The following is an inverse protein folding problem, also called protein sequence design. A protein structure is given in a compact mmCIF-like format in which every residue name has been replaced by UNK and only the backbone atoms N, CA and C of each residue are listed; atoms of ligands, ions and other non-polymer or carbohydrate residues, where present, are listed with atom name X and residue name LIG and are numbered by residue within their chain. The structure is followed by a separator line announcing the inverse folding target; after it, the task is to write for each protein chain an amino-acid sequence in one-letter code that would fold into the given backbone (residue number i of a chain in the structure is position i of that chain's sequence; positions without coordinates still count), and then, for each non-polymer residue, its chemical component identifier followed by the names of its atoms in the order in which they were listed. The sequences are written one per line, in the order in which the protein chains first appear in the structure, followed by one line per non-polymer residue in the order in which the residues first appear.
data_IF_567577772748
#
_entry.id   IF_567577772748
#
_cell.length_a   1.000
_cell.length_b   1.000
_cell.length_c   1.000
_cell.angle_alpha   90.00
_cell.angle_beta   90.00
_cell.angle_gamma   90.00
#
_symmetry.space_group_name_H-M   'P 1'
#
loop_
_entity.id
_entity.type
_entity.pdbx_description
1 polymer ?
#
# COMPACT_ATOMS: atom_id res chain seq x y z
N UNK A 1 -16.69 -49.14 -25.47
CA UNK A 1 -15.55 -48.68 -25.00
C UNK A 1 -14.43 -48.74 -26.26
N UNK A 2 -14.30 -49.96 -26.71
CA UNK A 2 -13.27 -49.75 -27.85
C UNK A 2 -13.06 -49.14 -29.12
N UNK A 3 -14.42 -48.43 -29.63
CA UNK A 3 -14.21 -48.22 -30.85
C UNK A 3 -13.86 -46.82 -31.26
N UNK A 4 -13.33 -46.39 -30.58
CA UNK A 4 -12.83 -44.85 -30.72
C UNK A 4 -11.64 -45.05 -31.12
N UNK A 5 -10.39 -46.11 -30.30
CA UNK A 5 -8.88 -46.11 -30.48
C UNK A 5 -9.15 -46.79 -31.72
N UNK A 6 -10.15 -47.80 -31.65
CA UNK A 6 -9.64 -48.06 -33.28
C UNK A 6 -10.22 -47.32 -34.52
N UNK A 7 -10.49 -46.94 -34.53
CA UNK A 7 -11.08 -45.92 -35.74
C UNK A 7 -10.15 -45.15 -35.63
N UNK A 8 -9.81 -44.50 -34.66
CA UNK A 8 -8.53 -43.11 -34.56
C UNK A 8 -8.95 -41.96 -34.55
N UNK A 9 -8.88 -41.34 -32.99
CA UNK A 9 -8.89 -40.41 -32.79
C UNK A 9 -8.96 -38.75 -33.79
N UNK A 10 -7.73 -39.14 -34.42
CA UNK A 10 -7.37 -37.98 -35.74
C UNK A 10 -8.23 -38.03 -36.95
N UNK A 11 -9.27 -39.33 -37.03
CA UNK A 11 -10.59 -39.06 -38.03
C UNK A 11 -11.65 -38.50 -37.61
N UNK A 12 -11.83 -38.38 -36.27
CA UNK A 12 -13.05 -37.71 -35.48
C UNK A 12 -13.26 -36.49 -36.18
N UNK A 13 -14.50 -35.96 -36.53
CA UNK A 13 -15.03 -34.81 -36.65
C UNK A 13 -14.59 -33.82 -35.54
N UNK A 14 -14.37 -32.72 -36.22
CA UNK A 14 -13.93 -31.59 -35.16
C UNK A 14 -15.03 -30.58 -34.97
N UNK A 15 -16.28 -30.59 -34.97
CA UNK A 15 -16.84 -29.64 -34.94
C UNK A 15 -16.34 -28.19 -34.18
N UNK A 16 -16.52 -27.01 -34.08
CA UNK A 16 -16.04 -26.16 -33.23
C UNK A 16 -17.67 -26.47 -32.23
N UNK A 17 -17.02 -25.77 -30.54
CA UNK A 17 -18.35 -26.04 -29.79
C UNK A 17 -19.42 -24.79 -30.23
N UNK A 18 -20.58 -25.19 -29.79
CA UNK A 18 -21.62 -24.05 -30.02
C UNK A 18 -21.85 -23.71 -28.68
N UNK A 19 -22.47 -22.69 -28.31
CA UNK A 19 -22.74 -22.04 -27.03
C UNK A 19 -23.16 -20.37 -27.45
N UNK A 20 -24.36 -20.55 -26.50
CA UNK A 20 -24.62 -19.21 -26.76
C UNK A 20 -23.67 -17.91 -26.47
N UNK A 21 -23.87 -17.10 -26.82
CA UNK A 21 -22.72 -15.88 -26.32
C UNK A 21 -23.74 -14.80 -25.15
N UNK A 22 -23.55 -14.97 -24.18
CA UNK A 22 -24.58 -14.39 -23.18
C UNK A 22 -23.55 -13.36 -22.46
N UNK A 23 -23.59 -12.18 -22.50
CA UNK A 23 -22.85 -10.78 -21.64
C UNK A 23 -23.18 -11.22 -20.66
N UNK A 24 -22.28 -11.14 -19.84
CA UNK A 24 -21.79 -10.93 -18.20
C UNK A 24 -21.73 -9.99 -17.70
N UNK A 25 -22.73 -9.21 -16.91
CA UNK A 25 -22.30 -8.18 -16.24
C UNK A 25 -20.76 -7.97 -15.22
N UNK A 26 -19.93 -7.16 -15.49
CA UNK A 26 -19.17 -6.94 -14.60
C UNK A 26 -19.48 -5.72 -13.74
N UNK A 27 -19.22 -5.83 -12.13
CA UNK A 27 -19.40 -4.78 -11.38
C UNK A 27 -18.64 -3.50 -11.32
N UNK A 28 -19.01 -2.74 -11.85
CA UNK A 28 -18.48 -1.31 -12.01
C UNK A 28 -17.68 -0.92 -10.86
N UNK A 29 -18.51 -0.65 -10.03
CA UNK A 29 -17.70 -0.57 -8.86
C UNK A 29 -16.40 -1.99 -7.97
N UNK A 30 -16.03 -3.02 -8.82
CA UNK A 30 -14.97 -3.94 -8.60
C UNK A 30 -13.87 -3.84 -9.82
N UNK A 31 -12.49 -3.35 -8.86
CA UNK A 31 -11.13 -3.32 -10.25
C UNK A 31 -10.75 -4.90 -10.89
N UNK A 32 -10.67 -4.86 -11.60
CA UNK A 32 -9.72 -6.45 -11.55
C UNK A 32 -8.38 -6.54 -11.18
N UNK A 33 -7.92 -7.72 -10.57
CA UNK A 33 -6.35 -8.19 -10.38
C UNK A 33 -5.46 -7.71 -11.28
N UNK A 34 -5.84 -7.65 -12.52
CA UNK A 34 -4.58 -7.46 -13.82
C UNK A 34 -4.22 -5.59 -13.54
N UNK A 35 -5.26 -4.83 -12.99
CA UNK A 35 -5.15 -3.28 -12.87
C UNK A 35 -4.14 -2.64 -11.96
N UNK A 36 -3.91 -3.81 -10.70
CA UNK A 36 -3.29 -3.58 -9.81
C UNK A 36 -1.79 -3.59 -10.29
N UNK A 37 -1.35 -4.88 -10.96
CA UNK A 37 -0.46 -5.07 -11.47
C UNK A 37 0.36 -4.03 -12.49
N UNK A 38 -1.32 -3.07 -13.65
CA UNK A 38 -0.39 -2.39 -14.68
C UNK A 38 -0.69 -0.67 -13.89
N UNK A 39 -1.02 -0.74 -12.69
CA UNK A 39 -0.37 0.58 -11.78
C UNK A 39 0.62 0.43 -11.36
N UNK A 40 1.10 -1.07 -11.09
CA UNK A 40 2.61 -1.07 -9.88
C UNK A 40 3.64 -0.72 -10.99
N UNK A 41 3.46 -1.50 -12.22
CA UNK A 41 4.18 -1.20 -13.91
C UNK A 41 4.28 0.28 -14.53
N UNK A 42 2.95 1.05 -13.88
CA UNK A 42 3.45 2.16 -14.12
C UNK A 42 3.97 3.17 -13.25
N UNK A 43 4.31 2.49 -12.31
CA UNK A 43 5.45 3.01 -11.17
C UNK A 43 6.99 2.71 -11.50
N UNK A 44 6.94 2.09 -12.15
CA UNK A 44 8.21 1.58 -12.37
C UNK A 44 8.27 0.45 -11.73
N UNK A 45 7.94 -0.51 -11.50
CA UNK A 45 8.27 -1.82 -10.78
C UNK A 45 8.05 -2.66 -11.81
N UNK A 46 9.11 -4.02 -12.07
CA UNK A 46 8.85 -4.60 -12.78
C UNK A 46 8.03 -6.45 -11.80
N UNK A 47 7.28 -7.04 -12.59
CA UNK A 47 6.40 -8.10 -12.12
C UNK A 47 7.44 -9.19 -12.05
N UNK A 48 7.80 -9.88 -10.55
CA UNK A 48 8.24 -10.78 -10.70
C UNK A 48 6.98 -12.12 -10.16
N UNK A 49 7.72 -13.42 -10.63
CA UNK A 49 6.88 -14.59 -9.87
C UNK A 49 7.81 -16.06 -8.99
N UNK A 50 7.96 -15.81 -7.85
CA UNK A 50 8.60 -16.71 -7.20
C UNK A 50 8.51 -17.79 -6.41
N UNK A 51 8.83 -19.08 -6.10
CA UNK A 51 8.20 -19.97 -5.87
C UNK A 51 7.74 -19.75 -4.30
N UNK A 52 6.33 -20.86 -4.11
CA UNK A 52 5.36 -20.80 -3.00
C UNK A 52 5.93 -21.37 -2.06
N UNK A 53 7.02 -22.13 -2.27
CA UNK A 53 7.89 -22.80 -0.94
C UNK A 53 8.84 -22.31 -1.36
N UNK A 54 9.42 -21.82 -0.13
CA UNK A 54 10.64 -21.37 0.79
C UNK A 54 11.45 -21.86 1.67
N UNK A 55 12.81 -20.63 2.01
CA UNK A 55 13.39 -21.43 3.40
C UNK A 55 12.78 -20.97 4.58
N UNK A 56 12.79 -22.15 5.36
CA UNK A 56 11.99 -21.92 6.33
C UNK A 56 12.68 -20.82 7.38
N UNK A 57 14.00 -20.74 7.42
CA UNK A 57 14.61 -19.02 7.65
C UNK A 57 14.01 -18.40 7.66
N UNK A 58 13.48 -18.31 6.20
CA UNK A 58 12.40 -16.42 5.72
C UNK A 58 11.37 -16.52 6.22
N UNK A 59 10.42 -17.53 6.58
CA UNK A 59 9.16 -17.46 7.43
C UNK A 59 9.51 -17.04 8.84
N UNK A 60 10.83 -17.74 9.56
CA UNK A 60 11.09 -17.13 10.79
C UNK A 60 11.25 -15.19 11.13
N UNK A 61 12.27 -15.20 9.78
CA UNK A 61 12.95 -13.83 10.01
C UNK A 61 11.96 -12.38 9.34
N UNK A 62 11.11 -12.62 8.35
CA UNK A 62 10.28 -11.84 7.47
C UNK A 62 8.34 -11.76 8.32
N UNK A 63 7.85 -13.17 8.78
CA UNK A 63 7.07 -12.97 9.23
C UNK A 63 6.99 -13.27 10.68
N UNK A 64 7.97 -13.38 11.43
CA UNK A 64 7.80 -13.80 13.65
C UNK A 64 7.08 -15.47 12.78
N UNK A 65 7.02 -16.82 11.96
CA UNK A 65 6.25 -17.44 11.86
C UNK A 65 7.33 -19.02 12.15
N UNK A 66 7.45 -19.42 13.15
CA UNK A 66 8.07 -20.13 14.12
C UNK A 66 7.34 -22.24 14.13
N UNK A 67 5.68 -21.73 12.97
CA UNK A 67 5.71 -23.35 12.45
C UNK A 67 4.94 -23.16 10.99
N UNK A 68 5.76 -22.94 10.19
CA UNK A 68 5.03 -22.63 8.71
C UNK A 68 4.46 -24.04 8.47
N UNK A 69 3.99 -24.17 7.14
CA UNK A 69 3.20 -25.47 6.28
C UNK A 69 4.87 -26.16 5.51
N UNK A 70 5.35 -26.91 6.19
CA UNK A 70 6.09 -27.69 5.42
C UNK A 70 5.44 -28.61 4.43
N UNK A 71 6.84 -28.91 3.65
CA UNK A 71 6.29 -30.03 2.87
C UNK A 71 6.51 -31.31 2.88
N UNK A 72 5.75 -32.25 2.87
CA UNK A 72 6.10 -33.70 3.28
C UNK A 72 7.44 -34.23 2.21
N UNK A 73 7.39 -34.09 0.89
CA UNK A 73 8.88 -34.46 0.13
C UNK A 73 8.86 -33.09 -0.85
N UNK A 74 9.86 -32.04 0.13
CA UNK A 74 10.24 -31.25 -1.27
C UNK A 74 11.10 -31.19 -1.83
N UNK A 75 11.80 -30.78 -2.93
CA UNK A 75 12.14 -30.79 -4.11
C UNK A 75 13.48 -30.55 -3.52
N UNK A 76 14.06 -29.74 -3.03
CA UNK A 76 15.01 -29.23 -2.13
C UNK A 76 14.67 -28.70 -0.46
N UNK A 77 16.00 -28.81 0.18
CA UNK A 77 16.22 -28.24 1.50
C UNK A 77 15.73 -26.99 1.97
N UNK A 78 15.95 -26.22 0.87
CA UNK A 78 16.01 -24.30 1.41
C UNK A 78 14.17 -24.11 0.53
N UNK A 79 13.82 -25.45 0.17
CA UNK A 79 12.12 -25.35 -0.45
C UNK A 79 11.78 -26.33 0.42
N UNK A 80 11.59 -26.07 1.89
CA UNK A 80 10.59 -26.57 2.77
C UNK A 80 9.73 -26.56 2.95
N UNK A 81 9.00 -25.12 3.19
CA UNK A 81 7.81 -24.74 3.79
C UNK A 81 7.28 -23.61 2.75
N UNK A 82 5.75 -23.66 3.15
CA UNK A 82 4.74 -22.90 2.04
C UNK A 82 5.04 -21.54 2.70
N UNK A 83 5.40 -20.46 2.14
CA UNK A 83 5.18 -18.93 2.86
C UNK A 83 4.00 -18.13 2.89
N UNK A 84 4.28 -17.41 3.86
CA UNK A 84 3.21 -16.38 4.73
C UNK A 84 3.12 -15.51 4.37
N UNK A 85 3.96 -15.07 3.72
CA UNK A 85 4.58 -13.79 3.05
C UNK A 85 5.64 -13.83 1.12
N UNK A 86 5.41 -12.47 0.98
CA UNK A 86 5.75 -12.25 -0.34
C UNK A 86 7.60 -12.01 0.15
N UNK A 87 7.87 -11.09 1.19
CA UNK A 87 8.80 -10.49 1.49
C UNK A 87 10.63 -10.64 0.71
N UNK A 88 10.08 -12.43 1.24
CA UNK A 88 11.73 -12.87 1.44
C UNK A 88 12.15 -13.89 0.37
N UNK A 89 11.06 -13.58 -0.82
CA UNK A 89 11.26 -14.00 -2.23
C UNK A 89 11.31 -12.18 -2.77
N UNK A 90 10.97 -11.52 -2.70
CA UNK A 90 11.26 -10.04 -2.87
C UNK A 90 12.74 -9.61 -2.57
N UNK A 91 12.85 -9.99 -1.28
CA UNK A 91 14.32 -9.24 -0.70
C UNK A 91 15.70 -10.53 -1.46
N UNK A 92 15.60 -11.60 -1.76
CA UNK A 92 16.06 -12.54 -2.69
C UNK A 92 16.51 -11.91 -4.13
N UNK A 93 15.13 -11.50 -5.01
CA UNK A 93 15.29 -11.01 -6.25
C UNK A 93 15.96 -9.90 -5.69
N UNK A 94 16.16 -8.66 -4.89
CA UNK A 94 16.98 -8.00 -4.54
C UNK A 94 18.34 -8.09 -4.64
N UNK A 95 18.75 -9.11 -3.88
CA UNK A 95 20.02 -9.00 -3.46
C UNK A 95 20.69 -10.50 -4.68
N UNK A 96 19.84 -11.11 -5.42
CA UNK A 96 20.30 -11.69 -6.51
C UNK A 96 20.68 -10.67 -7.64
N UNK A 97 20.00 -9.62 -7.92
CA UNK A 97 19.94 -8.37 -8.82
C UNK A 97 21.45 -7.86 -8.90
N UNK A 98 21.49 -7.35 -7.22
CA UNK A 98 22.64 -6.30 -6.63
C UNK A 98 23.79 -7.27 -6.56
N UNK A 99 23.95 -8.17 -6.54
CA UNK A 99 24.98 -9.11 -6.53
C UNK A 99 25.55 -8.89 -7.67
N UNK A 100 24.99 -8.71 -9.18
CA UNK A 100 24.82 -8.42 -10.18
C UNK A 100 25.01 -7.28 -10.67
N UNK A 101 25.54 -5.99 -9.65
CA UNK A 101 25.77 -4.77 -10.06
C UNK A 101 24.17 -3.91 -10.54
N UNK A 102 23.25 -4.40 -10.44
CA UNK A 102 22.09 -3.65 -9.94
C UNK A 102 22.41 -2.72 -8.88
N UNK A 103 22.30 -1.06 -9.90
CA UNK A 103 22.45 0.06 -8.82
C UNK A 103 20.52 0.28 -8.48
N UNK A 104 20.01 -0.25 -8.97
CA UNK A 104 18.21 0.01 -8.74
C UNK A 104 17.71 -0.77 -8.53
N UNK A 105 16.63 -1.65 -7.82
CA UNK A 105 15.62 -2.71 -7.97
C UNK A 105 14.73 -2.32 -7.41
N UNK A 106 13.45 -2.34 -8.48
CA UNK A 106 12.11 -2.40 -7.89
C UNK A 106 10.79 -3.36 -8.55
N UNK A 107 10.75 -3.93 -7.33
CA UNK A 107 10.29 -5.84 -8.54
C UNK A 107 8.48 -6.16 -7.45
N UNK A 108 7.92 -6.29 -7.72
CA UNK A 108 6.82 -6.63 -7.24
C UNK A 108 6.23 -7.78 -7.59
N UNK A 109 5.84 -8.57 -6.93
CA UNK A 109 5.04 -9.89 -7.13
C UNK A 109 3.14 -9.65 -6.63
N UNK A 110 2.37 -10.71 -7.32
CA UNK A 110 1.13 -10.92 -7.27
C UNK A 110 0.77 -12.34 -6.99
N UNK A 111 1.14 -12.97 -5.50
CA UNK A 111 1.26 -14.06 -5.30
C UNK A 111 0.35 -14.66 -3.92
N UNK A 112 -0.38 -15.62 -4.12
CA UNK A 112 -0.76 -16.54 -2.97
C UNK A 112 0.06 -16.69 -1.54
N UNK A 113 -0.42 -16.47 -0.30
CA UNK A 113 -0.11 -16.69 0.52
C UNK A 113 -0.69 -18.17 1.36
N UNK A 114 0.19 -18.78 2.13
CA UNK A 114 -0.70 -20.08 3.09
C UNK A 114 -0.88 -19.79 4.51
N UNK A 115 -1.64 -19.36 4.95
CA UNK A 115 -2.02 -18.95 6.63
C UNK A 115 -2.61 -20.58 6.95
N UNK A 116 -2.16 -20.55 8.15
CA UNK A 116 -3.20 -21.97 9.13
C UNK A 116 -4.18 -21.19 9.73
N UNK A 117 -5.04 -21.43 9.07
CA UNK A 117 -7.04 -20.96 9.85
C UNK A 117 -7.74 -21.95 9.90
N UNK A 118 -7.82 -22.52 11.35
CA UNK A 118 -8.59 -23.79 11.78
C UNK A 118 -9.70 -23.47 11.26
N UNK A 119 -10.55 -22.38 11.19
CA UNK A 119 -11.94 -22.19 10.66
C UNK A 119 -11.91 -22.57 9.35
N UNK A 120 -11.44 -22.74 8.10
CA UNK A 120 -11.42 -22.98 6.64
C UNK A 120 -11.61 -24.61 6.70
N UNK A 121 -12.50 -24.26 6.04
CA UNK A 121 -13.53 -26.00 5.55
C UNK A 121 -12.91 -26.67 4.32
N UNK A 122 -13.15 -27.49 4.40
CA UNK A 122 -12.24 -28.57 2.97
C UNK A 122 -13.29 -27.90 1.90
N UNK A 123 -12.62 -27.75 0.70
CA UNK A 123 -13.72 -27.21 -0.77
C UNK A 123 -13.25 -27.92 -1.75
N UNK A 124 -13.69 -27.45 -3.17
CA UNK A 124 -13.07 -27.81 -4.35
C UNK A 124 -12.15 -27.03 -4.47
N UNK A 125 -11.34 -25.94 -4.24
CA UNK A 125 -10.65 -25.23 -4.03
C UNK A 125 -10.04 -24.79 -2.46
N UNK A 126 -10.02 -25.29 -1.91
CA UNK A 126 -9.60 -24.56 -0.14
C UNK A 126 -9.50 -26.23 0.10
N UNK A 127 -8.26 -26.00 1.32
CA UNK A 127 -8.20 -26.88 2.45
C UNK A 127 -8.45 -26.63 3.39
N UNK A 128 -9.01 -27.93 3.93
CA UNK A 128 -8.86 -27.53 5.59
C UNK A 128 -7.84 -27.45 6.51
N UNK A 129 -7.98 -26.25 6.94
CA UNK A 129 -7.39 -25.20 8.18
C UNK A 129 -6.39 -24.09 7.66
N UNK A 130 -6.01 -24.57 6.20
CA UNK A 130 -5.56 -23.43 5.40
C UNK A 130 -6.08 -22.35 4.65
N UNK A 131 -5.84 -21.04 4.80
CA UNK A 131 -6.06 -19.97 4.03
C UNK A 131 -4.68 -19.52 3.01
N UNK A 132 -5.82 -19.59 1.66
CA UNK A 132 -4.86 -18.92 0.32
C UNK A 132 -4.95 -17.75 -0.10
N UNK A 133 -5.18 -16.54 0.83
CA UNK A 133 -5.19 -15.42 -0.02
C UNK A 133 -4.36 -15.03 -0.54
N UNK A 134 -4.27 -14.34 -1.81
CA UNK A 134 -3.54 -13.60 -2.99
C UNK A 134 -3.37 -11.94 -1.96
N UNK A 135 -1.99 -11.99 -2.33
CA UNK A 135 -1.60 -10.93 -1.60
C UNK A 135 -0.64 -10.09 -3.27
N UNK A 136 -0.50 -8.86 -2.55
CA UNK A 136 0.52 -7.91 -3.64
C UNK A 136 1.83 -7.54 -2.82
N UNK A 137 2.60 -7.87 -3.28
CA UNK A 137 3.76 -7.11 -2.72
C UNK A 137 5.07 -6.77 -3.49
N UNK A 138 5.88 -5.08 -2.52
CA UNK A 138 6.76 -4.63 -3.84
C UNK A 138 7.72 -4.85 -2.74
N UNK A 139 9.34 -4.07 -3.56
CA UNK A 139 10.83 -4.18 -2.95
C UNK A 139 11.04 -3.06 -4.04
N UNK A 140 11.56 -2.03 -3.19
CA UNK A 140 12.16 -0.74 -3.75
C UNK A 140 13.66 -0.91 -3.22
N UNK A 141 14.76 -0.47 -3.82
CA UNK A 141 16.26 -0.09 -3.50
C UNK A 141 16.69 0.77 -4.54
N UNK A 142 18.06 1.39 -4.15
CA UNK A 142 18.63 2.04 -4.89
C UNK A 142 18.26 3.70 -5.07
N UNK A 143 18.27 4.15 -6.05
CA UNK A 143 17.94 5.72 -6.48
C UNK A 143 16.44 4.90 -6.84
N UNK A 144 15.67 6.98 -6.69
CA UNK A 144 14.18 6.54 -6.52
C UNK A 144 14.02 6.79 -7.94
N UNK A 145 14.86 7.25 -8.76
CA UNK A 145 14.49 7.36 -9.97
C UNK A 145 15.98 6.90 -10.74
N UNK A 146 15.66 5.98 -11.84
CA UNK A 146 17.59 5.64 -12.55
C UNK A 146 17.91 6.58 -12.62
N UNK A 147 19.35 6.34 -12.95
CA UNK A 147 20.29 7.60 -13.23
C UNK A 147 20.25 8.55 -14.76
N UNK A 148 20.31 9.83 -13.96
CA UNK A 148 19.64 10.79 -15.51
C UNK A 148 20.18 12.02 -15.19
N UNK A 149 20.43 13.05 -16.43
CA UNK A 149 20.90 14.14 -15.76
C UNK A 149 20.06 15.37 -15.56
N UNK A 150 19.00 15.13 -15.35
CA UNK A 150 17.45 16.22 -15.03
C UNK A 150 17.14 16.28 -13.39
N UNK A 151 18.23 15.21 -12.90
CA UNK A 151 17.90 15.54 -11.04
C UNK A 151 19.02 14.68 -10.30
N UNK A 152 19.56 15.06 -9.25
CA UNK A 152 20.58 15.01 -8.27
C UNK A 152 19.65 13.31 -7.87
N UNK A 153 20.97 12.73 -7.76
CA UNK A 153 20.81 10.92 -7.08
C UNK A 153 20.49 11.31 -5.62
N UNK A 154 19.32 10.59 -5.23
CA UNK A 154 18.41 10.00 -3.89
C UNK A 154 17.92 9.24 -4.06
N UNK A 155 18.65 8.38 -2.53
CA UNK A 155 18.03 6.54 -2.46
C UNK A 155 16.23 6.60 -2.12
N UNK A 156 16.03 5.86 -2.76
CA UNK A 156 14.25 5.59 -2.45
C UNK A 156 13.91 5.54 -0.65
N UNK A 157 12.85 6.16 -0.35
CA UNK A 157 12.87 6.39 1.09
C UNK A 157 11.53 5.67 1.30
N UNK A 158 11.01 5.67 2.37
CA UNK A 158 9.71 5.22 3.29
C UNK A 158 8.24 6.12 2.24
N UNK A 159 8.48 7.51 2.13
CA UNK A 159 7.54 8.25 0.97
C UNK A 159 7.68 7.84 0.34
N UNK A 160 8.60 7.88 -0.61
CA UNK A 160 8.29 7.17 -2.22
C UNK A 160 7.71 5.97 -2.04
N UNK A 161 7.16 4.91 -1.51
CA UNK A 161 6.61 3.67 -1.28
C UNK A 161 5.32 4.00 -0.99
N UNK A 162 5.57 4.78 0.18
CA UNK A 162 3.96 5.19 0.65
C UNK A 162 3.27 6.35 -0.58
N UNK A 163 3.59 6.94 -1.70
CA UNK A 163 2.81 7.32 -2.72
C UNK A 163 2.57 6.41 -3.42
N UNK A 164 3.58 5.17 -3.60
CA UNK A 164 3.21 4.06 -4.59
C UNK A 164 2.35 3.24 -4.40
N UNK A 165 2.27 3.32 -3.21
CA UNK A 165 0.68 2.48 -2.44
C UNK A 165 -0.20 3.34 -2.51
N UNK A 166 -1.02 4.38 -2.31
CA UNK A 166 -1.12 5.12 -2.02
C UNK A 166 -1.95 5.14 -3.49
N UNK A 167 -1.34 5.61 -4.79
CA UNK A 167 -1.66 5.49 -6.34
C UNK A 167 -2.15 4.00 -6.46
N UNK A 168 -1.48 3.30 -5.58
CA UNK A 168 -1.80 1.77 -5.83
C UNK A 168 -3.65 1.78 -5.14
N UNK A 169 -3.95 1.94 -4.06
CA UNK A 169 -4.92 2.02 -3.12
C UNK A 169 -6.38 2.79 -3.94
N UNK A 170 -5.80 4.14 -4.84
CA UNK A 170 -6.96 4.88 -5.35
C UNK A 170 -7.91 3.84 -6.04
N UNK A 171 -9.08 4.43 -5.67
CA UNK A 171 -10.17 5.93 -4.97
C UNK A 171 -10.10 5.50 -3.27
N UNK A 172 -9.48 4.44 -2.52
CA UNK A 172 -9.80 3.85 -1.44
C UNK A 172 -8.67 5.12 -0.30
N UNK A 173 -9.41 5.15 0.45
CA UNK A 173 -8.75 6.43 1.52
C UNK A 173 -7.86 4.97 2.05
N UNK A 174 -6.71 4.61 2.23
CA UNK A 174 -5.64 4.05 3.41
C UNK A 174 -5.28 5.03 4.39
N UNK A 175 -5.25 4.25 5.73
CA UNK A 175 -5.01 4.85 7.09
C UNK A 175 -3.14 4.13 7.38
N UNK A 176 -2.19 4.95 7.69
CA UNK A 176 -0.96 4.39 8.30
C UNK A 176 -0.74 4.91 9.41
N UNK A 177 -0.84 3.47 9.95
CA UNK A 177 -0.59 3.51 11.59
C UNK A 177 0.58 2.88 11.76
N UNK A 178 1.20 3.88 12.34
CA UNK A 178 2.59 3.38 13.46
C UNK A 178 2.75 1.94 13.67
N UNK A 179 3.29 0.78 13.75
CA UNK A 179 3.12 -0.58 14.19
C UNK A 179 4.43 -1.31 14.13
N UNK A 180 4.91 -2.29 14.78
CA UNK A 180 6.05 -2.96 14.50
C UNK A 180 5.55 -3.99 14.01
N UNK A 181 6.60 -4.51 13.17
CA UNK A 181 6.54 -5.86 12.12
C UNK A 181 7.93 -6.60 11.91
N UNK A 182 7.89 -7.82 12.06
CA UNK A 182 9.22 -8.97 12.25
C UNK A 182 10.41 -8.28 10.87
N UNK A 183 9.80 -8.21 10.02
CA UNK A 183 10.47 -7.77 8.74
C UNK A 183 11.11 -5.90 8.62
N UNK A 184 10.49 -5.05 9.36
CA UNK A 184 10.44 -3.71 9.20
C UNK A 184 11.17 -3.29 10.29
N UNK A 185 11.70 -1.98 9.93
CA UNK A 185 12.50 -1.19 10.71
C UNK A 185 11.21 -0.79 11.71
N UNK A 186 11.26 -0.73 13.27
CA UNK A 186 10.85 -0.25 14.06
C UNK A 186 9.98 1.44 14.40
N UNK A 187 10.89 1.95 14.07
CA UNK A 187 10.78 3.09 13.43
C UNK A 187 10.61 3.97 12.41
N UNK A 188 10.22 3.32 11.55
CA UNK A 188 9.70 3.07 9.83
C UNK A 188 9.18 2.01 9.44
N UNK A 189 8.02 1.44 9.80
CA UNK A 189 7.19 0.64 9.46
C UNK A 189 5.66 0.94 9.79
N UNK A 190 4.70 1.00 9.26
CA UNK A 190 3.31 0.97 9.26
C UNK A 190 2.39 0.26 9.14
N UNK A 191 1.69 -0.45 9.29
CA UNK A 191 0.27 -1.23 9.52
C UNK A 191 -0.76 -0.29 8.27
N UNK A 192 -1.41 -0.51 7.54
CA UNK A 192 -2.13 0.01 6.17
C UNK A 192 -3.39 -1.00 6.42
N UNK A 193 -4.42 0.54 6.77
CA UNK A 193 -5.62 0.03 7.24
C UNK A 193 -6.80 0.68 6.17
N UNK A 194 -7.94 -0.10 5.75
CA UNK A 194 -9.23 0.45 4.71
C UNK A 194 -10.04 0.20 5.64
N UNK A 195 -10.36 1.26 5.55
CA UNK A 195 -12.31 1.40 6.69
C UNK A 195 -11.13 0.92 8.37
N UNK A 196 -10.66 1.13 8.73
CA UNK A 196 -10.34 0.62 9.94
C UNK A 196 -9.81 -0.95 10.24
N UNK A 197 -9.92 -1.46 9.05
CA UNK A 197 -9.37 -2.94 8.71
C UNK A 197 -7.89 -3.08 8.46
N UNK A 198 -7.24 -4.27 9.16
CA UNK A 198 -5.59 -4.09 8.27
C UNK A 198 -5.73 -4.81 7.47
N UNK A 199 -4.88 -4.11 6.28
CA UNK A 199 -4.99 -4.65 4.96
C UNK A 199 -3.74 -5.39 4.75
N UNK A 200 -2.54 -4.33 5.29
CA UNK A 200 -1.19 -5.03 5.13
C UNK A 200 -0.45 -4.09 5.78
N UNK A 201 1.18 -4.11 5.60
CA UNK A 201 2.34 -3.33 5.60
C UNK A 201 3.47 -2.30 4.45
N UNK A 202 4.20 -1.68 5.14
CA UNK A 202 4.85 -0.68 4.70
C UNK A 202 5.99 -0.18 5.29
N UNK A 203 7.11 -0.52 5.27
CA UNK A 203 8.61 -0.28 5.63
C UNK A 203 9.88 -0.13 5.32
N UNK A 204 10.65 0.39 5.82
CA UNK A 204 11.93 -0.32 5.86
C UNK A 204 12.40 -1.25 5.75
N UNK A 205 13.47 -1.87 5.81
CA UNK A 205 13.61 -3.74 5.88
C UNK A 205 14.22 -3.04 7.44
N UNK A 206 14.42 -4.65 8.20
CA UNK A 206 15.12 -3.95 9.69
C UNK A 206 16.52 -4.28 9.74
N UNK A 207 17.00 -3.49 9.88
CA UNK A 207 19.15 -3.36 9.99
C UNK A 207 19.78 -5.10 9.36
N UNK A 208 18.74 -5.39 10.52
CA UNK A 208 19.30 -7.12 11.14
C UNK A 208 19.45 -7.75 9.91
N UNK A 209 18.14 -7.64 8.85
CA UNK A 209 17.84 -8.34 7.78
C UNK A 209 18.91 -7.95 6.76
N UNK A 210 18.94 -6.17 6.79
CA UNK A 210 19.96 -6.00 5.65
C UNK A 210 21.18 -6.29 6.22
N UNK A 211 21.36 -6.68 7.30
CA UNK A 211 22.56 -7.29 7.20
C UNK A 211 22.78 -8.86 7.13
N UNK A 212 22.05 -9.78 7.80
CA UNK A 212 21.99 -10.80 7.40
C UNK A 212 21.71 -11.52 6.08
N UNK A 213 20.92 -10.49 4.82
CA UNK A 213 20.77 -11.14 3.79
C UNK A 213 21.98 -9.94 2.59
N UNK A 214 22.58 -9.33 3.22
CA UNK A 214 24.18 -8.42 2.74
C UNK A 214 23.75 -7.59 1.66
N UNK A 215 22.47 -6.80 2.12
CA UNK A 215 22.08 -5.77 1.19
C UNK A 215 22.63 -4.62 1.41
N UNK A 216 23.42 -3.83 0.51
CA UNK A 216 24.50 -2.69 1.07
C UNK A 216 24.05 -1.75 1.33
N UNK A 217 22.20 -1.04 1.54
CA UNK A 217 21.53 -0.08 1.88
C UNK A 217 20.15 -0.54 2.13
N UNK A 218 19.22 0.32 2.72
CA UNK A 218 18.11 0.04 3.36
C UNK A 218 17.20 -0.01 2.20
N UNK A 219 16.05 -1.29 2.02
CA UNK A 219 15.25 -1.18 0.86
C UNK A 219 13.82 -1.30 1.91
N UNK A 220 12.92 -0.84 0.49
CA UNK A 220 11.54 -0.15 1.33
C UNK A 220 10.76 -1.33 0.66
N UNK A 221 10.23 -1.67 1.70
CA UNK A 221 8.94 -3.59 1.48
C UNK A 221 7.36 -2.39 1.53
N UNK A 222 6.90 -3.47 0.83
CA UNK A 222 4.96 -3.67 1.30
C UNK A 222 4.46 -4.69 0.63
N UNK A 223 3.68 -4.91 1.15
CA UNK A 223 2.39 -6.32 1.38
C UNK A 223 1.32 -5.73 1.70
N UNK A 224 0.07 -6.26 0.88
CA UNK A 224 -1.06 -5.95 1.07
C UNK A 224 -2.34 -7.19 0.69
N UNK A 225 -3.45 -7.10 1.47
CA UNK A 225 -4.13 -8.53 1.10
C UNK A 225 -5.12 -8.01 -0.34
N UNK A 226 -5.13 -8.53 -1.58
CA UNK A 226 -5.68 -8.36 -2.57
C UNK A 226 -7.25 -7.87 -2.78
N UNK A 227 -7.85 -8.67 -1.86
CA UNK A 227 -9.42 -9.31 -2.04
C UNK A 227 -9.76 -7.35 -1.55
N UNK A 228 -9.45 -7.02 -0.49
CA UNK A 228 -9.72 -5.65 0.35
C UNK A 228 -10.02 -4.04 -0.86
N UNK A 229 -8.69 -4.60 -2.17
CA UNK A 229 -8.23 -3.66 -3.03
C UNK A 229 -9.55 -3.56 -4.01
N UNK A 230 -9.60 -4.77 -4.13
CA UNK A 230 -10.13 -4.51 -5.71
C UNK A 230 -11.90 -3.85 -5.78
N UNK A 231 -12.41 -3.54 -4.36
CA UNK A 231 -13.81 -2.87 -3.96
C UNK A 231 -13.62 -1.78 -4.08
N UNK A 232 -13.77 -0.76 -5.10
CA UNK A 232 -13.60 0.54 -5.56
C UNK A 232 -15.20 1.53 -4.89
N UNK A 233 -16.10 0.96 -4.93
CA UNK A 233 -17.53 1.82 -5.22
C UNK A 233 -17.44 2.26 -6.75
N UNK A 234 -18.75 2.99 -6.96
CA UNK A 234 -19.19 3.39 -8.19
C UNK A 234 -18.89 4.82 -7.59
N UNK A 235 -18.44 5.54 -8.90
CA UNK A 235 -18.20 7.06 -8.76
C UNK A 235 -19.52 7.73 -8.68
N UNK A 236 -20.06 8.69 -7.65
CA UNK A 236 -21.30 9.50 -7.29
C UNK A 236 -21.10 10.89 -7.97
N UNK A 237 -21.95 11.33 -8.48
CA UNK A 237 -22.20 12.65 -9.36
C UNK A 237 -22.30 13.29 -8.27
N UNK A 238 -21.18 14.49 -7.66
CA UNK A 238 -21.42 15.52 -7.23
C UNK A 238 -21.27 17.01 -7.91
N UNK A 239 -22.15 17.68 -7.47
CA UNK A 239 -22.12 19.12 -8.10
C UNK A 239 -20.97 19.86 -8.67
N UNK A 240 -20.22 20.26 -9.53
CA UNK A 240 -19.29 20.80 -9.75
C UNK A 240 -19.70 22.99 -9.13
N UNK A 241 -19.26 23.24 -8.38
CA UNK A 241 -19.49 24.81 -8.42
C UNK A 241 -19.18 25.80 -9.42
N UNK A 242 -19.69 26.63 -9.40
CA UNK A 242 -19.55 28.03 -10.31
C UNK A 242 -19.03 28.76 -9.53
N UNK A 243 -18.98 29.21 -8.16
CA UNK A 243 -18.21 30.03 -7.39
C UNK A 243 -17.15 30.12 -7.32
N UNK A 244 -16.43 30.95 -6.85
CA UNK A 244 -14.56 30.83 -6.82
C UNK A 244 -14.53 30.29 -5.70
N UNK A 245 -13.26 29.34 -5.76
CA UNK A 245 -12.92 28.67 -4.11
C UNK A 245 -11.80 29.61 -3.49
N UNK A 246 -11.91 30.05 -2.00
CA UNK A 246 -11.23 30.63 -1.38
C UNK A 246 -10.22 29.88 -0.79
N UNK A 247 -8.91 30.06 -0.75
CA UNK A 247 -7.66 29.28 0.00
C UNK A 247 -7.30 30.27 1.23
N UNK A 248 -6.98 29.31 2.04
CA UNK A 248 -6.50 29.76 3.26
C UNK A 248 -5.25 29.10 3.88
N UNK A 249 -4.56 29.48 4.47
CA UNK A 249 -2.89 29.12 4.80
C UNK A 249 -3.05 28.86 6.31
N UNK A 250 -2.49 28.12 7.69
CA UNK A 250 -2.66 28.49 8.50
C UNK A 250 -1.28 27.62 9.03
N UNK A 251 -0.37 27.90 9.85
CA UNK A 251 0.69 27.42 9.75
C UNK A 251 0.47 27.44 11.62
N UNK A 252 1.03 25.56 12.47
CA UNK A 252 0.23 25.66 13.44
C UNK A 252 2.24 24.79 14.10
N UNK A 253 1.95 25.37 15.30
CA UNK A 253 3.31 24.84 15.93
C UNK A 253 2.51 23.67 17.06
N UNK A 254 3.13 22.60 17.09
CA UNK A 254 2.62 21.31 17.82
C UNK A 254 3.86 20.28 18.48
N UNK A 255 3.84 19.54 19.71
CA UNK A 255 5.13 18.78 20.08
C UNK A 255 4.89 17.79 18.78
N UNK A 256 6.50 17.52 19.11
CA UNK A 256 7.14 16.78 17.81
C UNK A 256 6.67 15.51 17.78
N UNK A 257 5.60 14.71 19.11
CA UNK A 257 5.73 13.58 18.87
C UNK A 257 4.06 13.35 18.30
N UNK A 258 3.16 14.66 18.26
CA UNK A 258 1.77 14.32 18.16
C UNK A 258 1.62 14.23 16.40
N UNK A 259 1.11 12.89 16.03
CA UNK A 259 1.07 12.91 14.54
C UNK A 259 0.17 13.70 13.56
N UNK A 260 0.86 13.99 12.66
CA UNK A 260 0.49 14.31 11.18
C UNK A 260 -1.28 14.34 10.97
N UNK A 261 -1.55 12.68 11.06
CA UNK A 261 -2.87 11.96 10.80
C UNK A 261 -3.68 12.50 11.97
N UNK A 262 -3.33 12.58 13.45
CA UNK A 262 -3.73 12.67 14.20
C UNK A 262 -4.78 14.60 14.24
N UNK A 263 -3.86 15.51 13.39
CA UNK A 263 -4.07 16.70 13.16
C UNK A 263 -4.98 16.76 12.50
N UNK A 264 -4.83 15.72 11.10
CA UNK A 264 -5.86 15.87 9.77
C UNK A 264 -6.97 15.68 10.13
N UNK A 265 -7.24 14.25 11.18
CA UNK A 265 -8.46 13.78 11.65
C UNK A 265 -9.23 14.52 12.19
N UNK A 266 -8.43 15.38 13.50
CA UNK A 266 -9.30 16.91 14.09
C UNK A 266 -9.73 17.71 13.36
N UNK A 267 -9.24 18.64 12.28
CA UNK A 267 -9.98 19.30 11.55
C UNK A 267 -10.72 18.74 10.24
N UNK A 268 -10.79 17.08 10.00
CA UNK A 268 -11.63 16.86 9.30
C UNK A 268 -13.14 16.55 10.31
N UNK A 269 -12.80 16.17 11.54
CA UNK A 269 -14.17 15.89 12.13
C UNK A 269 -14.69 17.47 12.75
N UNK A 270 -14.19 18.69 12.68
CA UNK A 270 -14.85 19.96 12.27
C UNK A 270 -15.14 20.29 11.21
N UNK A 271 -14.92 19.68 10.38
CA UNK A 271 -14.94 20.53 8.57
C UNK A 271 -16.03 21.00 8.66
N UNK A 272 -16.41 22.75 8.08
CA UNK A 272 -17.61 22.77 7.63
C UNK A 272 -17.71 22.66 6.57
N UNK A 273 -19.27 22.26 5.60
CA UNK A 273 -19.57 21.64 4.63
C UNK A 273 -19.05 21.99 3.34
N UNK A 274 -18.53 23.61 3.40
CA UNK A 274 -17.99 23.86 2.18
C UNK A 274 -16.71 23.60 2.36
N UNK A 275 -15.44 23.42 3.50
CA UNK A 275 -14.54 23.69 2.83
C UNK A 275 -14.24 21.84 2.42
N UNK A 276 -13.91 21.93 0.88
CA UNK A 276 -13.25 21.24 0.22
C UNK A 276 -11.99 20.19 0.29
N UNK A 277 -10.95 20.75 0.55
CA UNK A 277 -9.73 20.37 1.14
C UNK A 277 -9.37 20.81 2.10
N UNK A 278 -8.10 20.18 2.64
CA UNK A 278 -7.63 20.55 3.98
C UNK A 278 -6.13 19.35 3.97
N UNK A 279 -5.09 20.26 3.16
CA UNK A 279 -3.77 19.39 2.91
C UNK A 279 -2.45 20.40 3.75
N UNK A 280 -1.83 19.01 4.43
CA UNK A 280 -0.47 19.22 4.67
C UNK A 280 0.33 19.37 4.12
N UNK A 281 0.97 20.61 3.48
CA UNK A 281 1.87 21.35 2.55
C UNK A 281 3.43 21.58 3.15
N UNK A 282 3.92 21.76 4.67
CA UNK A 282 5.30 21.93 4.64
C UNK A 282 5.12 21.63 6.11
N UNK A 283 6.21 21.29 6.49
CA UNK A 283 6.55 20.69 7.97
C UNK A 283 8.59 21.23 7.85
N UNK A 284 8.52 22.10 8.61
CA UNK A 284 9.49 23.01 9.49
C UNK A 284 9.62 22.48 11.04
N UNK A 285 10.94 21.87 10.75
CA UNK A 285 12.24 21.98 12.08
C UNK A 285 13.36 22.87 12.08
N UNK A 286 13.64 23.59 12.90
CA UNK A 286 14.53 24.09 12.34
C UNK A 286 14.87 25.92 13.05
N UNK A 287 15.71 26.40 12.63
CA UNK A 287 16.09 28.05 13.38
C UNK A 287 14.83 28.34 13.74
N UNK A 288 14.56 29.00 14.61
CA UNK A 288 12.66 29.84 15.33
C UNK A 288 11.88 29.13 15.64
N UNK A 289 11.66 27.34 15.54
CA UNK A 289 10.88 26.38 16.70
C UNK A 289 11.73 26.00 17.86
N UNK A 290 11.01 26.54 18.66
CA UNK A 290 11.11 25.88 19.99
C UNK A 290 11.48 24.41 20.15
N UNK A 291 12.46 23.89 20.87
CA UNK A 291 12.83 22.78 21.24
C UNK A 291 12.09 21.63 21.48
N UNK A 292 12.10 20.33 20.92
CA UNK A 292 10.38 19.63 21.00
C UNK A 292 9.26 20.21 20.02
N UNK A 293 9.55 21.08 19.65
CA UNK A 293 8.49 21.24 18.88
C UNK A 293 8.33 21.56 17.40
N UNK A 294 7.61 21.19 16.49
CA UNK A 294 7.74 21.45 14.87
C UNK A 294 6.49 22.15 14.41
N UNK A 295 6.64 22.90 12.93
CA UNK A 295 5.28 23.77 12.31
C UNK A 295 5.01 22.61 11.63
N UNK A 296 3.82 22.74 11.68
CA UNK A 296 2.77 21.96 10.29
C UNK A 296 2.25 22.75 9.73
N UNK A 297 2.38 23.60 8.47
CA UNK A 297 1.40 24.28 7.64
C UNK A 297 0.00 23.28 6.73
N UNK A 298 -0.97 23.74 6.77
CA UNK A 298 -2.18 23.32 6.45
C UNK A 298 -2.90 24.29 4.83
N UNK A 299 -3.30 23.60 4.52
CA UNK A 299 -3.62 24.23 3.43
C UNK A 299 -5.26 24.19 3.20
N UNK A 300 -6.66 25.32 3.31
CA UNK A 300 -8.04 25.07 3.56
C UNK A 300 -8.09 25.60 1.82
N UNK A 301 -8.96 24.59 1.50
CA UNK A 301 -10.24 25.39 0.03
C UNK A 301 -10.93 24.83 0.69
N UNK A 302 -11.81 26.57 0.43
CA UNK A 302 -13.51 26.60 0.65
C UNK A 302 -13.80 26.86 -0.59
N UNK A 303 -14.90 26.38 -0.59
CA UNK A 303 -16.28 26.80 -2.23
C UNK A 303 -17.66 25.62 -1.75
N UNK A 304 -18.60 26.95 -2.14
CA UNK A 304 -19.59 26.30 -2.02
C UNK A 304 -20.59 26.35 -3.32
N UNK A 305 -21.72 25.58 -3.37
CA UNK A 305 -22.04 25.36 -4.94
C UNK A 305 -23.17 26.15 -5.04
N UNK A 306 -23.92 26.68 -4.26
CA UNK A 306 -25.25 27.41 -4.15
C UNK A 306 -24.70 29.05 -4.03
N UNK A 307 -23.20 29.57 -3.97
CA UNK A 307 -23.29 30.96 -3.68
C UNK A 307 -21.57 31.35 -3.36
N UNK A 308 -20.82 32.63 -3.66
CA UNK A 308 -20.18 33.01 -3.25
C UNK A 308 -19.47 32.95 -1.72
N UNK A 309 -18.59 32.48 -0.96
CA UNK A 309 -18.67 32.86 0.71
C UNK A 309 -17.92 33.90 0.75
N UNK A 310 -18.41 34.30 1.96
CA UNK A 310 -18.16 35.78 2.56
C UNK A 310 -16.94 35.79 3.44
N UNK A 311 -16.01 36.57 3.60
CA UNK A 311 -14.77 36.59 3.99
C UNK A 311 -15.14 36.40 5.38
N UNK A 312 -16.11 36.89 6.34
CA UNK A 312 -16.55 36.73 7.46
C UNK A 312 -16.78 34.73 7.51
N UNK A 313 -17.36 34.09 6.78
CA UNK A 313 -17.95 32.77 7.01
C UNK A 313 -16.61 32.06 6.95
N UNK A 314 -15.45 32.55 5.84
CA UNK A 314 -14.11 31.96 5.74
C UNK A 314 -13.50 32.16 7.05
N UNK A 315 -13.48 33.05 7.36
CA UNK A 315 -12.60 33.48 8.84
C UNK A 315 -13.09 32.58 10.08
N UNK A 316 -14.34 32.44 10.07
CA UNK A 316 -15.11 31.70 10.99
C UNK A 316 -14.91 30.20 11.07
N UNK A 317 -15.10 29.79 9.45
CA UNK A 317 -14.29 28.25 9.50
C UNK A 317 -12.96 27.92 9.73
N UNK A 318 -12.11 29.16 9.59
CA UNK A 318 -10.39 29.28 9.79
C UNK A 318 -10.04 29.21 11.52
N UNK A 319 -11.19 30.03 12.10
CA UNK A 319 -11.34 29.93 13.49
C UNK A 319 -11.39 28.72 14.27
N UNK A 320 -12.90 28.11 13.78
CA UNK A 320 -13.00 26.48 14.32
C UNK A 320 -11.96 25.64 14.11
N UNK A 321 -11.52 25.59 12.66
CA UNK A 321 -10.18 24.52 12.67
C UNK A 321 -9.45 24.66 13.83
N UNK A 322 -9.03 26.09 13.88
CA UNK A 322 -7.50 26.27 14.31
C UNK A 322 -8.11 26.21 16.08
N UNK A 323 -8.99 26.21 16.59
CA UNK A 323 -9.56 26.18 17.60
C UNK A 323 -9.90 24.60 18.65
N UNK A 324 -9.74 23.78 17.10
CA UNK A 324 -10.06 22.06 17.47
C UNK A 324 -8.59 21.87 17.28
N UNK A 325 -7.64 22.30 17.24
CA UNK A 325 -6.25 21.74 16.92
C UNK A 325 -5.57 22.39 18.14
N UNK A 326 -6.11 23.69 18.95
CA UNK A 326 -5.85 24.80 20.64
C UNK A 326 -6.04 23.97 21.32
N UNK A 327 -7.24 23.13 20.75
CA UNK A 327 -8.19 23.00 22.29
C UNK A 327 -7.56 21.14 22.74
N UNK A 328 -7.25 20.13 21.82
CA UNK A 328 -7.38 18.94 21.61
C UNK A 328 -5.75 18.40 21.68
N UNK A 329 -4.92 19.61 21.15
CA UNK A 329 -3.06 19.43 21.14
C UNK A 329 -2.47 20.24 21.51
N UNK A 330 -2.86 21.36 21.89
CA UNK A 330 -2.29 22.36 22.92
C UNK A 330 -1.34 23.26 21.71
N UNK A 331 -2.13 23.11 20.38
CA UNK A 331 -1.44 23.63 19.17
C UNK A 331 -0.98 25.10 19.38
N UNK A 332 -0.46 25.96 19.07
CA UNK A 332 0.10 27.57 18.89
C UNK A 332 0.12 27.85 17.14
N UNK A 333 -0.75 28.96 17.17
CA UNK A 333 -0.70 29.54 16.04
C UNK A 333 0.67 30.45 15.86
N UNK A 334 1.42 29.96 14.58
CA UNK A 334 2.50 30.95 14.05
C UNK A 334 2.25 31.71 13.37
N UNK A 335 2.69 32.77 13.70
CA UNK A 335 2.46 34.53 13.17
C UNK A 335 3.69 34.78 11.93
#
# INVERSE_FOLDING_TARGET
RRGWRVFGVRRLPRPPPRAPAVMRAQPEGRRRVHALRLALAARDYQEVVNFSFVDEAWEADFAGNTRPLRLLNPIASHLSVMRTTLIGGLVDNARYNINRKAARVRVFELGRVFLRVPEVQDGALDVKGVAQPLRIGGLAYGGVNAEQWGEPYRAVDFYDVKADVETLLEPLQARFVKAVHPALHPGRSARIELGGRAVGWIGELHPQWQQKYELPAPAVVFELEVEPLLDIGVPRYAEVSKFPAVIRDRAMLVDEHIEAQALLDALESVRPAFVREITLFDLYRGKGIPEGKKSLAFRVVMQDTGRTLTDAEVDAAMAQLTEALVSRFGAQQRI
#
